data_IF_593992436257
#
_entry.id   IF_593992436257
#
_cell.length_a   1.000
_cell.length_b   1.000
_cell.length_c   1.000
_cell.angle_alpha   90.00
_cell.angle_beta   90.00
_cell.angle_gamma   90.00
#
_symmetry.space_group_name_H-M   'P 1'
#
loop_
_entity.id
_entity.type
_entity.pdbx_description
1 polymer ?
#
# COMPACT_ATOMS: atom_id res chain seq x y z
N UNK A 1 -10.86 29.39 10.97
CA UNK A 1 -10.46 28.78 10.23
C UNK A 1 -9.29 27.73 10.20
N UNK A 2 -8.94 28.06 11.29
CA UNK A 2 -7.05 26.72 12.35
C UNK A 2 -8.06 25.11 12.42
N UNK A 3 -9.19 25.05 12.65
CA UNK A 3 -9.40 23.62 12.48
C UNK A 3 -9.62 22.22 11.59
N UNK A 4 -9.62 23.42 10.37
CA UNK A 4 -10.02 22.05 9.00
C UNK A 4 -8.33 21.66 8.94
N UNK A 5 -7.32 22.27 8.93
CA UNK A 5 -5.74 21.48 8.71
C UNK A 5 -5.34 21.00 9.75
N UNK A 6 -6.05 20.90 11.05
CA UNK A 6 -5.40 20.34 11.89
C UNK A 6 -5.86 18.39 11.43
N UNK A 7 -7.25 18.75 11.41
CA UNK A 7 -8.11 17.57 11.71
C UNK A 7 -7.79 16.80 10.44
N UNK A 8 -7.26 16.69 9.24
CA UNK A 8 -6.94 16.43 8.41
C UNK A 8 -5.27 16.05 8.53
N UNK A 9 -4.16 16.71 8.81
CA UNK A 9 -2.77 16.19 9.69
C UNK A 9 -3.51 15.75 10.57
N UNK A 10 -3.91 15.11 11.42
CA UNK A 10 -4.57 14.10 12.48
C UNK A 10 -4.67 12.85 11.61
N UNK A 11 -5.94 13.21 10.79
CA UNK A 11 -6.68 11.41 9.74
C UNK A 11 -5.37 11.10 9.13
N UNK A 12 -4.37 12.10 8.34
CA UNK A 12 -3.29 11.33 7.60
C UNK A 12 -2.16 10.29 8.55
N UNK A 13 -2.05 11.13 10.15
CA UNK A 13 -1.34 10.56 11.11
C UNK A 13 -1.59 9.41 11.30
N UNK A 14 -2.81 9.38 11.38
CA UNK A 14 -3.60 8.10 11.61
C UNK A 14 -3.78 7.23 10.88
N UNK A 15 -3.74 7.22 9.37
CA UNK A 15 -3.56 6.21 8.44
C UNK A 15 -2.31 5.80 8.72
N UNK A 16 -1.42 6.91 8.72
CA UNK A 16 0.08 5.92 8.86
C UNK A 16 0.86 5.07 9.74
N UNK A 17 0.19 5.64 11.25
CA UNK A 17 0.13 4.81 12.33
C UNK A 17 -0.56 3.18 11.84
N UNK A 18 -1.55 3.31 11.19
CA UNK A 18 -2.23 1.91 10.66
C UNK A 18 -1.28 1.18 10.46
N UNK A 19 -0.95 2.07 8.67
CA UNK A 19 -0.32 1.19 7.86
C UNK A 19 0.98 0.69 8.44
N UNK A 20 2.20 1.38 9.09
CA UNK A 20 2.69 0.81 10.13
C UNK A 20 2.87 -0.47 11.03
N UNK A 21 1.37 -0.47 11.55
CA UNK A 21 1.26 -1.50 12.35
C UNK A 21 0.25 -2.55 11.53
N UNK A 22 -0.11 -2.56 10.45
CA UNK A 22 -0.05 -3.16 9.75
C UNK A 22 1.59 -4.65 8.81
N UNK A 23 2.22 -3.37 8.65
CA UNK A 23 3.31 -4.11 8.02
C UNK A 23 4.06 -4.63 8.72
N UNK A 24 3.68 -4.16 10.52
CA UNK A 24 4.55 -5.10 11.43
C UNK A 24 4.27 -6.45 11.45
N UNK A 25 3.12 -7.01 11.14
CA UNK A 25 2.77 -8.17 11.04
C UNK A 25 3.49 -9.10 9.92
N UNK A 26 3.92 -8.43 9.11
CA UNK A 26 5.25 -9.30 8.25
C UNK A 26 6.18 -9.92 9.26
N UNK A 27 6.74 -9.25 10.27
CA UNK A 27 8.06 -9.57 10.77
C UNK A 27 7.85 -10.27 12.41
N UNK A 28 8.89 -11.08 12.90
CA UNK A 28 8.83 -11.06 14.42
C UNK A 28 9.20 -9.89 15.15
N UNK A 29 8.65 -10.24 16.21
CA UNK A 29 8.71 -9.14 17.37
C UNK A 29 10.60 -8.29 17.53
N UNK A 30 11.54 -8.91 17.04
CA UNK A 30 12.72 -8.41 17.23
C UNK A 30 12.70 -7.41 16.26
N UNK A 31 12.03 -7.60 14.89
CA UNK A 31 11.88 -7.00 13.52
C UNK A 31 11.03 -5.22 13.33
N UNK A 32 10.18 -5.76 14.16
CA UNK A 32 9.24 -4.46 14.40
C UNK A 32 9.51 -3.24 14.75
N UNK A 33 10.58 -2.73 15.40
CA UNK A 33 10.74 -1.77 15.69
C UNK A 33 11.75 -1.18 14.50
N UNK A 34 12.20 -1.62 13.36
CA UNK A 34 12.38 -1.21 12.18
C UNK A 34 11.70 -0.53 11.16
N UNK A 35 10.40 -0.47 11.66
CA UNK A 35 9.08 -0.10 11.00
C UNK A 35 8.86 0.95 11.55
N UNK A 36 8.98 2.50 10.79
CA UNK A 36 8.42 3.49 11.31
C UNK A 36 8.08 4.12 10.28
N UNK A 37 6.95 5.44 11.20
CA UNK A 37 6.75 6.56 10.56
C UNK A 37 7.95 7.25 9.90
N UNK A 38 7.65 8.45 8.57
CA UNK A 38 8.90 9.31 8.29
C UNK A 38 8.46 10.57 8.88
N UNK A 39 9.29 11.18 9.74
CA UNK A 39 8.67 12.47 10.24
C UNK A 39 8.59 13.58 9.37
N UNK A 40 7.97 14.60 9.36
CA UNK A 40 8.10 15.49 8.05
C UNK A 40 8.51 15.28 6.28
N UNK A 41 7.40 14.14 6.07
CA UNK A 41 7.95 13.38 4.84
C UNK A 41 8.08 14.54 3.89
N UNK A 42 9.20 14.32 2.86
CA UNK A 42 9.57 15.37 2.31
C UNK A 42 10.90 16.59 2.87
N UNK A 43 11.16 16.11 3.83
CA UNK A 43 12.45 17.39 4.10
C UNK A 43 13.24 16.30 4.61
N UNK A 44 13.73 15.58 4.23
CA UNK A 44 14.77 14.37 4.30
C UNK A 44 15.40 13.65 2.86
N UNK A 45 16.21 12.93 3.29
CA UNK A 45 16.37 11.45 2.17
C UNK A 45 15.91 10.64 2.45
N UNK A 46 15.26 10.22 3.29
CA UNK A 46 13.89 9.21 3.41
C UNK A 46 12.85 10.25 3.08
N UNK A 47 12.28 9.68 1.47
CA UNK A 47 10.68 9.53 1.31
C UNK A 47 9.73 8.85 1.47
N UNK A 48 8.62 8.74 1.10
CA UNK A 48 7.30 8.28 1.53
C UNK A 48 6.80 8.47 3.28
N UNK A 49 5.60 7.83 3.50
CA UNK A 49 5.27 8.49 4.69
C UNK A 49 5.56 7.09 5.92
N UNK A 50 5.83 6.05 5.54
CA UNK A 50 6.27 5.09 6.12
C UNK A 50 7.50 4.12 5.77
N UNK A 51 8.29 4.16 6.28
CA UNK A 51 9.37 2.98 5.79
C UNK A 51 9.66 1.80 6.87
N UNK A 52 10.16 1.00 6.05
CA UNK A 52 10.49 -0.09 6.21
C UNK A 52 12.09 -0.84 6.20
N UNK A 53 12.30 -0.66 7.60
CA UNK A 53 13.77 -0.96 7.33
C UNK A 53 14.34 -2.46 7.51
N UNK A 54 13.65 -3.39 7.20
CA UNK A 54 13.96 -4.60 7.36
C UNK A 54 13.94 -5.18 5.48
N UNK A 55 13.08 -4.28 4.64
CA UNK A 55 12.65 -4.24 3.37
C UNK A 55 12.53 -3.34 2.80
N UNK A 56 13.78 -2.82 2.14
CA UNK A 56 13.92 -0.96 1.96
C UNK A 56 13.55 -1.05 0.15
N UNK A 57 13.54 -2.03 -0.38
CA UNK A 57 13.17 -2.26 -2.10
C UNK A 57 11.49 -1.64 -2.25
N UNK A 58 10.66 -1.34 -1.35
CA UNK A 58 9.62 -0.46 -1.24
C UNK A 58 9.19 0.45 -0.67
N UNK A 59 8.31 0.94 -1.29
CA UNK A 59 8.45 2.92 -0.60
C UNK A 59 6.96 3.12 -0.48
N UNK A 60 6.61 3.65 0.31
CA UNK A 60 4.93 3.29 1.05
C UNK A 60 4.44 4.95 1.18
N UNK A 61 3.14 5.59 0.27
CA UNK A 61 2.55 6.31 0.30
C UNK A 61 1.31 6.11 0.74
N UNK A 62 0.74 7.28 1.93
CA UNK A 62 -0.61 6.24 2.34
C UNK A 62 -1.35 7.80 2.22
N UNK A 63 -2.60 8.11 1.79
CA UNK A 63 -3.74 8.61 1.89
C UNK A 63 -4.89 7.94 2.44
N UNK A 64 -5.37 9.11 3.11
CA UNK A 64 -6.63 9.35 4.22
C UNK A 64 -7.25 10.39 3.42
N UNK A 65 -8.13 10.15 2.40
CA UNK A 65 -9.06 12.00 2.20
C UNK A 65 -10.48 11.00 1.52
N UNK A 66 -11.45 11.58 1.51
CA UNK A 66 -13.31 11.45 1.33
C UNK A 66 -12.96 11.41 -0.42
N UNK A 67 -12.30 12.41 -0.69
CA UNK A 67 -12.30 12.54 -2.54
C UNK A 67 -11.18 11.49 -3.00
N UNK A 68 -11.31 10.44 -3.55
CA UNK A 68 -10.62 9.86 -4.41
C UNK A 68 -9.61 10.54 -5.50
N UNK A 69 -8.61 10.84 -5.40
CA UNK A 69 -7.50 10.70 -6.61
C UNK A 69 -6.10 9.85 -6.90
N UNK A 70 -6.78 8.92 -7.38
CA UNK A 70 -5.96 7.59 -7.56
C UNK A 70 -4.65 8.19 -8.29
N UNK A 71 -4.85 8.64 -9.23
CA UNK A 71 -3.97 8.50 -10.57
C UNK A 71 -3.09 9.94 -9.62
N UNK A 72 -3.42 10.86 -9.65
CA UNK A 72 -2.66 11.64 -8.92
C UNK A 72 -1.44 11.33 -7.30
N UNK A 73 -2.47 10.63 -6.94
CA UNK A 73 -1.73 9.71 -5.60
C UNK A 73 -0.63 8.63 -6.07
N UNK A 74 -0.79 7.77 -6.78
CA UNK A 74 -0.49 7.01 -7.63
C UNK A 74 0.84 7.66 -8.66
N UNK A 75 1.24 8.35 -8.92
CA UNK A 75 2.37 9.61 -9.65
C UNK A 75 2.86 10.10 -8.98
N UNK A 76 2.55 10.40 -7.29
CA UNK A 76 3.21 10.68 -5.86
C UNK A 76 3.96 9.31 -5.43
N UNK A 77 3.67 8.75 -5.09
CA UNK A 77 3.90 7.24 -4.62
C UNK A 77 5.12 7.35 -5.71
N UNK A 78 5.09 7.09 -7.24
CA UNK A 78 6.27 6.73 -8.21
C UNK A 78 7.35 7.67 -8.12
N UNK A 79 7.33 8.90 -7.80
CA UNK A 79 7.77 10.00 -8.04
C UNK A 79 8.94 10.37 -6.85
N UNK A 80 8.05 9.57 -5.43
CA UNK A 80 9.35 9.90 -4.19
C UNK A 80 10.03 8.17 -4.12
N UNK A 81 9.81 7.13 -5.17
CA UNK A 81 10.59 6.23 -4.84
C UNK A 81 11.92 6.25 -5.46
N UNK A 82 13.09 5.70 -4.72
CA UNK A 82 14.68 5.41 -5.32
C UNK A 82 14.54 4.62 -6.48
N UNK A 83 15.15 4.80 -7.96
CA UNK A 83 15.18 3.70 -8.93
C UNK A 83 14.81 2.13 -8.76
N UNK A 84 15.56 2.08 -7.41
CA UNK A 84 15.56 0.41 -7.33
C UNK A 84 14.08 -0.11 -5.91
N UNK A 85 13.31 1.40 -5.82
CA UNK A 85 12.46 1.16 -4.96
C UNK A 85 11.18 0.83 -5.68
N UNK A 86 9.97 -0.45 -5.44
CA UNK A 86 8.80 -0.39 -5.64
C UNK A 86 7.61 0.58 -4.93
N UNK A 87 7.01 1.33 -6.04
CA UNK A 87 5.52 2.27 -5.26
C UNK A 87 4.89 1.25 -4.73
N UNK A 88 4.56 1.80 -3.22
CA UNK A 88 3.20 1.09 -2.84
C UNK A 88 2.23 2.17 -2.39
N UNK A 89 1.22 2.39 -2.23
CA UNK A 89 -0.12 3.70 -2.60
C UNK A 89 -1.15 2.70 -1.62
N UNK A 90 -0.73 3.14 -0.08
CA UNK A 90 -2.02 2.71 0.74
C UNK A 90 -2.85 3.88 0.89
N UNK A 91 -4.09 3.68 0.54
CA UNK A 91 -5.38 4.25 0.63
C UNK A 91 -6.26 4.03 1.67
N UNK A 92 -7.26 5.31 2.32
CA UNK A 92 -8.39 4.91 2.82
C UNK A 92 -9.36 6.11 2.81
N UNK A 93 -10.39 5.95 3.12
CA UNK A 93 -11.20 7.03 3.55
C UNK A 93 -12.04 7.16 4.89
N UNK A 94 -12.92 7.91 5.72
CA UNK A 94 -13.46 7.64 6.84
C UNK A 94 -14.18 6.33 6.73
N UNK A 95 -14.23 5.26 7.84
CA UNK A 95 -14.62 4.15 8.37
C UNK A 95 -14.62 2.92 7.03
N UNK A 96 -13.79 3.14 6.12
CA UNK A 96 -13.32 2.03 5.22
C UNK A 96 -11.92 1.18 5.53
N UNK A 97 -11.68 0.37 4.96
CA UNK A 97 -10.74 -0.83 5.33
C UNK A 97 -9.28 0.13 4.22
N UNK A 98 -8.41 -0.62 4.78
CA UNK A 98 -7.02 0.08 3.82
C UNK A 98 -7.03 -0.49 2.26
N UNK A 99 -6.48 0.15 1.38
CA UNK A 99 -6.59 -0.62 0.54
C UNK A 99 -4.86 -0.77 -0.17
N UNK A 100 -3.96 -1.18 -1.16
CA UNK A 100 -2.81 -1.49 -1.15
C UNK A 100 -2.97 -1.49 -2.51
N UNK A 101 -1.87 -0.45 -3.15
CA UNK A 101 -2.17 -0.36 -4.78
C UNK A 101 -0.59 -0.95 -4.91
N UNK A 102 -0.13 -1.92 -5.49
CA UNK A 102 0.70 -2.08 -6.70
C UNK A 102 0.89 -2.31 -8.08
N UNK A 103 2.35 -2.27 -8.77
CA UNK A 103 2.44 -2.62 -9.87
C UNK A 103 1.93 -4.38 -9.85
N UNK A 104 1.49 -4.19 -11.55
CA UNK A 104 1.26 -5.75 -12.03
C UNK A 104 1.74 -6.55 -11.83
N UNK A 105 3.78 -6.01 -12.25
CA UNK A 105 4.87 -7.14 -12.31
C UNK A 105 4.83 -6.93 -10.85
N UNK A 106 4.76 -6.13 -9.52
CA UNK A 106 5.04 -6.82 -8.17
C UNK A 106 3.88 -7.73 -8.22
N UNK A 107 2.92 -7.59 -8.26
CA UNK A 107 2.00 -8.39 -7.93
C UNK A 107 2.25 -9.88 -8.55
N UNK A 108 2.58 -10.09 -10.10
CA UNK A 108 2.85 -11.41 -10.31
C UNK A 108 4.09 -11.70 -9.88
N UNK A 109 5.36 -11.02 -9.83
CA UNK A 109 6.47 -11.52 -8.36
C UNK A 109 5.96 -11.80 -7.03
N UNK A 110 5.43 -11.69 -6.04
CA UNK A 110 4.76 -11.77 -5.63
C UNK A 110 4.25 -13.19 -5.31
N UNK A 111 3.21 -13.20 -6.39
CA UNK A 111 2.29 -14.16 -6.12
C UNK A 111 2.93 -15.19 -6.76
N UNK A 112 3.78 -15.39 -7.45
CA UNK A 112 4.93 -16.48 -8.11
C UNK A 112 5.82 -17.17 -7.07
N UNK A 113 6.44 -16.21 -6.28
CA UNK A 113 7.58 -16.47 -5.01
C UNK A 113 6.54 -17.12 -3.97
N UNK A 114 5.30 -17.08 -3.46
CA UNK A 114 4.51 -17.25 -2.36
C UNK A 114 4.03 -18.46 -2.75
N UNK A 115 3.75 -19.26 -4.29
CA UNK A 115 2.97 -20.20 -4.75
C UNK A 115 1.64 -19.90 -5.13
N UNK A 116 1.08 -18.21 -4.86
CA UNK A 116 -0.01 -18.63 -5.26
C UNK A 116 -0.50 -17.66 -6.58
N UNK A 117 0.14 -18.21 -7.42
CA UNK A 117 -0.13 -17.48 -8.54
C UNK A 117 -1.63 -18.31 -9.16
N UNK A 118 -2.03 -19.40 -8.66
CA UNK A 118 -3.32 -19.82 -9.14
C UNK A 118 -4.81 -19.59 -8.27
N UNK A 119 -4.46 -18.72 -6.99
CA UNK A 119 -5.48 -18.70 -6.15
C UNK A 119 -6.36 -17.33 -6.92
N UNK A 120 -5.47 -16.37 -7.05
CA UNK A 120 -6.32 -14.89 -7.16
C UNK A 120 -6.98 -15.09 -8.96
N UNK A 121 -7.76 -14.73 -8.56
CA UNK A 121 -8.20 -13.54 -9.94
C UNK A 121 -8.81 -11.99 -10.01
N UNK A 122 -7.90 -11.63 -11.45
CA UNK A 122 -7.95 -10.16 -11.46
C UNK A 122 -8.98 -9.94 -12.11
N UNK A 123 -10.04 -8.86 -11.60
CA UNK A 123 -11.28 -8.52 -12.11
C UNK A 123 -10.39 -6.88 -12.67
N UNK A 124 -11.30 -6.20 -13.95
CA UNK A 124 -10.92 -4.83 -14.22
C UNK A 124 -12.33 -4.40 -13.81
N UNK A 125 -11.57 -3.08 -12.92
CA UNK A 125 -12.22 -2.20 -12.58
C UNK A 125 -12.02 -0.47 -13.13
N UNK A 126 -12.86 0.18 -12.88
CA UNK A 126 -12.54 1.90 -13.67
C UNK A 126 -12.64 2.41 -11.96
N UNK A 127 -11.92 3.47 -11.71
CA UNK A 127 -11.53 3.89 -10.87
C UNK A 127 -12.90 5.33 -10.19
N UNK A 128 -14.17 5.44 -11.26
CA UNK A 128 -15.09 5.79 -10.85
C UNK A 128 -15.82 5.22 -10.19
N UNK A 129 -15.94 3.89 -9.84
CA UNK A 129 -16.71 3.29 -9.14
C UNK A 129 -15.74 2.32 -7.95
N UNK A 130 -14.75 2.64 -7.70
CA UNK A 130 -13.71 1.85 -7.35
C UNK A 130 -13.95 0.92 -5.81
N UNK A 131 -14.21 2.24 -5.07
CA UNK A 131 -15.52 1.86 -3.65
C UNK A 131 -16.33 0.37 -3.97
N UNK A 132 -16.84 0.81 -4.23
CA UNK A 132 -18.53 -0.08 -4.48
C UNK A 132 -17.48 -1.50 -5.20
N UNK A 133 -16.77 -1.57 -6.32
CA UNK A 133 -16.43 -2.58 -6.47
C UNK A 133 -15.62 -3.15 -5.88
N UNK A 134 -14.61 -2.57 -4.92
CA UNK A 134 -13.30 -3.34 -4.09
C UNK A 134 -14.58 -3.93 -3.27
N UNK A 135 -15.62 -3.48 -2.79
CA UNK A 135 -16.57 -3.80 -1.78
C UNK A 135 -17.48 -4.97 -2.63
N UNK A 136 -17.75 -5.45 -3.43
CA UNK A 136 -18.73 -5.94 -4.00
C UNK A 136 -17.60 -7.42 -4.50
N UNK A 137 -16.37 -7.43 -4.48
CA UNK A 137 -14.72 -8.48 -4.66
C UNK A 137 -15.22 -9.93 -4.01
N UNK A 138 -15.47 -10.89 -4.70
CA UNK A 138 -15.63 -12.19 -3.90
C UNK A 138 -14.40 -13.14 -3.49
N UNK A 139 -14.42 -13.33 -3.06
CA UNK A 139 -12.81 -14.54 -2.44
C UNK A 139 -11.96 -14.69 -3.24
N UNK A 140 -10.71 -14.02 -2.84
CA UNK A 140 -9.70 -14.15 -3.90
C UNK A 140 -10.45 -13.25 -5.58
N UNK A 141 -11.21 -12.77 -5.37
CA UNK A 141 -10.84 -11.71 -6.28
C UNK A 141 -10.67 -10.17 -6.06
N UNK A 142 -9.38 -9.88 -6.60
CA UNK A 142 -8.56 -8.58 -6.42
C UNK A 142 -8.86 -7.76 -7.97
N UNK A 143 -9.33 -6.38 -7.53
CA UNK A 143 -8.94 -5.34 -8.76
C UNK A 143 -7.73 -5.26 -9.36
N UNK A 144 -8.26 -4.61 -10.65
CA UNK A 144 -6.88 -4.03 -11.65
C UNK A 144 -7.43 -3.19 -12.13
N UNK A 145 -6.51 -2.45 -12.61
CA UNK A 145 -6.73 -1.06 -13.04
C UNK A 145 -5.43 -1.05 -13.58
N UNK A 146 -5.76 0.95 -14.41
CA UNK A 146 -4.92 1.30 -14.92
C UNK A 146 -4.41 2.93 -14.21
N UNK A 147 -3.34 3.19 -13.51
CA UNK A 147 -3.29 4.36 -12.95
C UNK A 147 -1.88 4.99 -13.27
N UNK A 148 -1.87 6.55 -14.54
CA UNK A 148 -0.65 7.31 -15.33
C UNK A 148 -0.26 6.49 -16.00
N UNK A 149 -0.90 5.12 -16.70
CA UNK A 149 -0.57 4.27 -17.90
C UNK A 149 0.88 2.68 -17.46
N UNK A 150 0.36 2.55 -15.88
CA UNK A 150 0.82 1.59 -15.35
C UNK A 150 -0.55 0.64 -15.26
N UNK A 151 -0.01 -0.42 -15.28
CA UNK A 151 -1.24 -1.87 -14.69
C UNK A 151 -1.04 -2.08 -13.11
N UNK A 152 -1.75 -1.61 -12.38
CA UNK A 152 -2.01 -1.72 -10.57
C UNK A 152 -2.95 -2.59 -10.41
N UNK A 153 -2.68 -3.32 -9.27
CA UNK A 153 -3.69 -4.48 -8.62
C UNK A 153 -4.23 -3.69 -7.44
N UNK A 154 -4.90 -3.76 -6.90
CA UNK A 154 -5.66 -3.23 -5.69
C UNK A 154 -6.27 -4.50 -4.74
N UNK A 155 -5.50 -4.63 -3.63
CA UNK A 155 -5.68 -5.16 -2.66
C UNK A 155 -5.84 -5.03 -1.42
N UNK A 156 -6.47 -5.90 -0.33
CA UNK A 156 -6.98 -5.64 0.95
C UNK A 156 -5.48 -5.99 1.85
N UNK A 157 -6.07 -5.54 3.02
CA UNK A 157 -5.04 -5.88 3.88
C UNK A 157 -4.32 -7.21 4.14
N UNK A 158 -5.43 -7.47 4.26
CA UNK A 158 -4.86 -9.32 4.54
C UNK A 158 -3.96 -9.54 3.50
N UNK A 159 -4.11 -9.71 2.55
CA UNK A 159 -3.94 -10.37 1.30
C UNK A 159 -2.48 -10.21 0.76
N UNK A 160 -2.27 -8.42 1.38
CA UNK A 160 -1.20 -7.62 0.67
C UNK A 160 -0.12 -8.44 2.03
N UNK A 161 -0.53 -8.06 3.18
CA UNK A 161 0.04 -8.63 4.59
C UNK A 161 0.45 -10.10 4.36
N UNK A 162 -0.25 -10.95 4.01
CA UNK A 162 0.03 -12.38 4.09
C UNK A 162 1.42 -12.90 2.66
N UNK A 163 0.74 -12.01 1.41
CA UNK A 163 1.98 -12.42 0.54
C UNK A 163 3.55 -11.88 0.95
N UNK A 164 3.37 -10.51 1.56
CA UNK A 164 4.27 -10.06 2.28
C UNK A 164 5.46 -11.22 3.25
N UNK A 165 4.70 -11.45 4.24
CA UNK A 165 4.66 -12.33 4.89
C UNK A 165 5.76 -13.97 4.26
N UNK A 166 4.97 -14.57 3.59
CA UNK A 166 5.33 -15.40 2.54
C UNK A 166 6.87 -15.35 2.40
N UNK A 167 6.70 -14.44 1.47
CA UNK A 167 7.73 -13.64 0.80
C UNK A 167 9.04 -13.66 1.54
N UNK A 168 8.96 -12.88 2.80
CA UNK A 168 9.68 -12.48 3.78
C UNK A 168 10.50 -14.09 4.75
N UNK A 169 9.29 -14.58 4.65
CA UNK A 169 10.09 -16.33 5.44
C UNK A 169 10.76 -17.35 4.15
N UNK A 170 10.11 -17.23 3.01
CA UNK A 170 11.03 -17.86 2.35
C UNK A 170 12.52 -17.82 1.60
N UNK A 171 12.68 -16.15 2.05
CA UNK A 171 13.91 -15.59 1.71
C UNK A 171 14.97 -15.98 2.89
N UNK A 172 14.46 -17.07 3.99
CA UNK A 172 15.39 -16.87 4.90
C UNK A 172 15.91 -18.48 4.89
N UNK A 173 15.08 -19.07 4.24
CA UNK A 173 15.76 -20.37 3.76
C UNK A 173 16.81 -20.30 2.96
#
# INVERSE_FOLDING_TARGET
MAKRGRSAKQKGSKAERLVRDQLKRIYPSDRRTRINRVPMSGAGWMKGDVIDMNDTDYSYEVKNQESLSLHKWWEQAVSQCQPYQQPVLVFTSNYRPLYWVIRLEDFNYLVKETGRDKIYKLKEITIRTVYNKLSSLEKNELAKTILSDEEVVILGTEDYIQMRKELYESNKR
#
